data_IF_807582028977
#
_entry.id   IF_807582028977
#
_cell.length_a   1.000
_cell.length_b   1.000
_cell.length_c   1.000
_cell.angle_alpha   90.00
_cell.angle_beta   90.00
_cell.angle_gamma   90.00
#
_symmetry.space_group_name_H-M   'P 1'
#
loop_
_entity.id
_entity.type
_entity.pdbx_description
1 polymer ?
#
# COMPACT_ATOMS: atom_id res chain seq x y z
N UNK A 1 6.93 -18.21 -21.98
CA UNK A 1 5.64 -18.32 -22.57
C UNK A 1 4.65 -18.17 -21.64
N UNK A 2 4.24 -16.93 -22.37
CA UNK A 2 2.80 -16.31 -21.38
C UNK A 2 1.65 -16.90 -21.68
N UNK A 3 1.12 -17.22 -20.83
CA UNK A 3 -0.22 -17.89 -21.23
C UNK A 3 -0.97 -16.61 -19.94
N UNK A 4 -1.49 -15.68 -20.67
CA UNK A 4 -2.93 -14.98 -20.76
C UNK A 4 -3.87 -15.03 -22.09
N UNK A 5 -3.96 -16.23 -22.97
CA UNK A 5 -4.90 -16.03 -24.05
C UNK A 5 -6.41 -16.44 -23.18
N UNK A 6 -7.39 -15.56 -23.29
CA UNK A 6 -8.64 -15.81 -22.79
C UNK A 6 -9.75 -15.02 -21.92
N UNK A 7 -9.03 -13.70 -21.80
CA UNK A 7 -9.77 -12.61 -21.43
C UNK A 7 -10.24 -11.76 -21.86
N UNK A 8 -11.65 -11.69 -22.54
CA UNK A 8 -12.37 -10.79 -23.16
C UNK A 8 -13.28 -10.22 -22.49
N UNK A 9 -13.43 -8.66 -22.23
CA UNK A 9 -13.92 -8.27 -21.72
C UNK A 9 -15.52 -7.62 -22.41
N UNK A 10 -16.72 -8.09 -21.61
CA UNK A 10 -17.74 -7.75 -22.46
C UNK A 10 -18.12 -6.21 -22.96
N UNK A 11 -17.54 -5.27 -22.52
CA UNK A 11 -17.19 -3.96 -23.52
C UNK A 11 -16.05 -4.16 -24.66
N UNK A 12 -15.46 -4.87 -25.16
CA UNK A 12 -14.98 -5.35 -26.41
C UNK A 12 -13.28 -4.39 -25.99
N UNK A 13 -12.99 -3.63 -25.06
CA UNK A 13 -11.69 -2.79 -25.00
C UNK A 13 -10.70 -3.85 -24.34
N UNK A 14 -9.63 -3.41 -25.15
CA UNK A 14 -8.36 -4.29 -25.22
C UNK A 14 -7.38 -3.64 -24.02
N UNK A 15 -7.21 -4.17 -22.80
CA UNK A 15 -6.28 -3.83 -22.07
C UNK A 15 -4.81 -4.04 -21.92
N UNK A 16 -4.54 -3.92 -23.25
CA UNK A 16 -3.14 -3.78 -23.96
C UNK A 16 -1.69 -4.51 -23.34
N UNK A 17 -0.93 -4.26 -22.87
CA UNK A 17 0.28 -4.48 -21.81
C UNK A 17 0.17 -4.93 -20.32
N UNK A 18 -1.55 -4.92 -19.90
CA UNK A 18 -1.42 -4.55 -18.35
C UNK A 18 -1.47 -5.82 -17.89
N UNK A 19 -0.88 -6.33 -16.48
CA UNK A 19 -1.13 -7.55 -16.02
C UNK A 19 -2.37 -7.44 -15.08
N UNK A 20 -2.54 -8.73 -15.14
CA UNK A 20 -3.84 -9.00 -14.26
C UNK A 20 -3.79 -8.44 -13.02
N UNK A 21 -3.18 -8.07 -12.36
CA UNK A 21 -3.16 -7.33 -11.43
C UNK A 21 -3.25 -5.69 -11.69
N UNK A 22 -2.38 -5.67 -12.23
CA UNK A 22 -2.76 -3.94 -12.58
C UNK A 22 -4.21 -3.53 -13.24
N UNK A 23 -4.94 -4.85 -14.33
CA UNK A 23 -6.20 -4.20 -14.26
C UNK A 23 -7.41 -4.74 -13.38
N UNK A 24 -6.95 -5.36 -12.58
CA UNK A 24 -8.13 -5.43 -11.57
C UNK A 24 -7.57 -4.37 -10.19
N UNK A 25 -6.65 -3.98 -10.46
CA UNK A 25 -6.61 -2.40 -9.40
C UNK A 25 -7.39 -1.57 -10.10
N UNK A 26 -7.12 -1.02 -11.80
CA UNK A 26 -7.68 -0.26 -12.01
C UNK A 26 -9.14 -0.10 -12.36
N UNK A 27 -10.05 -1.48 -11.99
CA UNK A 27 -10.86 -2.06 -12.13
C UNK A 27 -11.74 -1.62 -10.84
N UNK A 28 -11.32 -2.16 -9.51
CA UNK A 28 -11.70 -1.72 -8.47
C UNK A 28 -11.42 0.12 -8.12
N UNK A 29 -10.57 0.44 -8.86
CA UNK A 29 -10.90 2.10 -8.53
C UNK A 29 -11.77 2.53 -9.53
N UNK A 30 -11.84 2.21 -10.45
CA UNK A 30 -13.27 2.56 -11.40
C UNK A 30 -14.63 2.50 -10.66
N UNK A 31 -14.64 1.19 -10.28
CA UNK A 31 -15.60 0.72 -9.17
C UNK A 31 -15.95 1.80 -8.13
N UNK A 32 -15.27 2.09 -6.95
CA UNK A 32 -14.96 2.87 -6.00
C UNK A 32 -15.63 4.72 -6.32
N UNK A 33 -14.84 4.94 -7.58
CA UNK A 33 -15.43 6.08 -8.27
C UNK A 33 -17.01 6.06 -8.53
N UNK A 34 -17.17 4.55 -9.30
CA UNK A 34 -18.63 5.28 -9.56
C UNK A 34 -19.61 4.71 -8.30
N UNK A 35 -19.61 4.10 -7.22
CA UNK A 35 -20.47 4.26 -6.13
C UNK A 35 -20.07 5.09 -5.39
N UNK A 36 -19.66 5.94 -5.52
CA UNK A 36 -18.93 7.52 -4.57
C UNK A 36 -18.15 6.93 -3.22
N UNK A 37 -17.28 6.07 -3.25
CA UNK A 37 -16.99 5.61 -1.94
C UNK A 37 -15.98 6.39 -1.38
N UNK A 38 -16.61 6.66 0.12
CA UNK A 38 -16.09 8.06 0.82
C UNK A 38 -14.47 7.56 1.31
N UNK A 39 -14.46 6.39 1.59
CA UNK A 39 -13.52 5.56 2.08
C UNK A 39 -13.24 4.40 2.02
N UNK A 40 -12.08 4.02 1.33
CA UNK A 40 -11.97 2.71 0.38
C UNK A 40 -10.66 2.30 1.23
N UNK A 41 -9.99 1.20 1.55
CA UNK A 41 -9.22 0.13 2.13
C UNK A 41 -8.97 -0.77 0.93
N UNK A 42 -7.47 -0.03 0.56
CA UNK A 42 -6.83 -0.27 -0.38
C UNK A 42 -5.43 -1.49 0.00
N UNK A 43 -5.25 -2.89 -0.51
CA UNK A 43 -4.78 -3.59 0.26
C UNK A 43 -3.29 -3.76 -0.64
N UNK A 44 -2.01 -3.60 -0.58
CA UNK A 44 -0.27 -3.86 -1.80
C UNK A 44 -0.55 -5.34 -1.78
N UNK A 45 -0.56 -5.55 -3.20
CA UNK A 45 -0.11 -7.14 -3.85
C UNK A 45 0.89 -7.48 -3.23
N UNK A 46 2.03 -6.66 -3.99
CA UNK A 46 3.39 -7.19 -3.57
C UNK A 46 4.76 -5.67 -3.54
N UNK A 47 5.52 -5.40 -2.56
CA UNK A 47 6.34 -4.59 -2.69
C UNK A 47 5.44 -2.99 -1.87
N UNK A 48 5.43 -2.16 -2.46
CA UNK A 48 5.27 -0.47 -2.12
C UNK A 48 5.69 0.36 -3.03
N UNK A 49 6.37 0.99 -3.89
CA UNK A 49 6.79 2.04 -4.61
C UNK A 49 5.98 1.41 -5.64
N UNK A 50 6.08 -0.02 -6.00
CA UNK A 50 6.27 -0.08 -6.97
C UNK A 50 4.71 -0.85 -7.67
N UNK A 51 3.90 -0.78 -6.63
CA UNK A 51 3.06 -2.04 -6.61
C UNK A 51 1.72 -1.17 -7.46
N UNK A 52 0.89 -1.43 -8.24
CA UNK A 52 -0.22 -1.08 -9.16
C UNK A 52 -1.07 -0.05 -8.22
N UNK A 53 -1.01 -0.68 -6.90
CA UNK A 53 -2.10 0.20 -6.08
C UNK A 53 -1.37 1.45 -5.65
N UNK A 54 -0.27 1.69 -5.97
CA UNK A 54 0.30 2.87 -5.50
C UNK A 54 0.56 3.89 -6.94
N UNK A 55 -0.35 3.43 -7.63
CA UNK A 55 -1.05 4.64 -8.87
C UNK A 55 -2.25 5.48 -7.94
N UNK A 56 -2.91 4.91 -6.54
CA UNK A 56 -3.80 6.02 -5.62
C UNK A 56 -2.83 6.83 -5.10
N UNK A 57 -3.15 8.15 -5.92
CA UNK A 57 -2.30 9.69 -5.25
C UNK A 57 -2.96 10.13 -4.01
N UNK A 58 -4.17 10.37 -3.92
CA UNK A 58 -4.92 11.03 -2.65
C UNK A 58 -4.97 9.68 -1.69
N UNK A 59 -4.55 9.72 -0.84
CA UNK A 59 -4.43 8.66 0.42
C UNK A 59 -4.69 9.68 1.95
N UNK A 60 -5.54 8.94 2.44
CA UNK A 60 -5.88 9.82 3.86
C UNK A 60 -4.89 9.33 5.15
N UNK A 61 -4.85 8.07 4.89
CA UNK A 61 -3.54 7.44 5.65
C UNK A 61 -2.81 6.35 5.03
N UNK A 62 -1.44 5.90 5.34
CA UNK A 62 -1.04 4.70 4.76
C UNK A 62 -0.38 4.18 6.61
N UNK A 63 -0.65 2.75 5.72
CA UNK A 63 -0.67 1.71 7.60
C UNK A 63 0.28 0.74 6.75
N UNK A 64 1.31 0.08 7.83
CA UNK A 64 2.27 -0.70 7.50
C UNK A 64 2.01 -1.82 8.88
N UNK A 65 1.49 -3.00 8.43
CA UNK A 65 1.49 -4.03 9.26
C UNK A 65 2.63 -4.97 9.68
N UNK A 66 2.81 -5.59 10.75
CA UNK A 66 3.58 -6.12 10.80
C UNK A 66 4.44 -7.09 10.06
N UNK A 67 5.94 -6.78 9.34
CA UNK A 67 6.64 -6.99 8.68
C UNK A 67 7.38 -8.45 9.03
N UNK A 68 7.38 -9.54 8.27
CA UNK A 68 8.28 -10.79 8.41
C UNK A 68 8.73 -10.75 7.12
N UNK A 69 9.62 -11.92 7.43
CA UNK A 69 10.25 -12.54 5.78
C UNK A 69 9.29 -13.20 5.14
N UNK A 70 9.19 -12.59 4.03
CA UNK A 70 8.27 -12.87 3.08
C UNK A 70 8.33 -12.24 1.82
N UNK A 71 8.08 -13.23 0.54
CA UNK A 71 8.41 -12.92 -1.13
C UNK A 71 9.66 -12.43 -0.95
N UNK A 72 10.63 -13.20 -0.08
CA UNK A 72 12.26 -12.92 -0.08
C UNK A 72 12.82 -12.69 -1.73
N UNK A 73 12.35 -13.55 -2.83
CA UNK A 73 13.15 -13.64 -4.09
C UNK A 73 12.90 -12.05 -4.58
N UNK A 74 11.65 -11.04 -4.25
CA UNK A 74 11.46 -10.06 -4.71
C UNK A 74 11.85 -8.90 -4.20
N UNK A 75 11.19 -9.01 -2.55
CA UNK A 75 11.54 -8.26 -1.45
C UNK A 75 13.09 -8.20 -1.06
N UNK A 76 13.69 -8.73 -0.68
CA UNK A 76 15.26 -9.00 -0.21
C UNK A 76 15.15 -10.05 0.71
N UNK A 77 16.77 -9.80 1.52
CA UNK A 77 16.40 -11.14 2.44
C UNK A 77 16.82 -10.68 4.19
N UNK A 78 16.52 -10.13 4.08
CA UNK A 78 16.36 -9.29 6.00
C UNK A 78 14.83 -8.71 6.10
N UNK A 79 14.06 -8.81 7.01
CA UNK A 79 12.94 -7.76 6.83
C UNK A 79 13.18 -6.25 6.83
N UNK A 80 15.04 -5.62 6.92
CA UNK A 80 14.68 -4.35 6.88
C UNK A 80 14.72 -4.31 5.52
N UNK A 81 15.36 -4.92 4.59
CA UNK A 81 15.33 -4.84 3.11
C UNK A 81 13.50 -4.72 2.84
N UNK A 82 13.04 -5.65 3.30
CA UNK A 82 11.74 -5.66 2.89
C UNK A 82 10.83 -4.48 3.86
N UNK A 83 11.45 -3.95 4.58
CA UNK A 83 10.84 -2.69 5.28
C UNK A 83 11.14 -1.19 4.37
N UNK A 84 12.10 -1.25 3.74
CA UNK A 84 12.19 -0.42 2.58
C UNK A 84 11.56 -0.36 1.31
N UNK A 85 10.90 -1.42 1.03
CA UNK A 85 10.00 -1.58 -0.06
C UNK A 85 9.19 -1.29 0.28
N UNK A 86 8.29 -1.90 1.34
CA UNK A 86 7.29 -1.55 2.07
C UNK A 86 7.15 -0.02 2.31
N UNK A 87 8.08 0.33 2.85
CA UNK A 87 7.54 1.65 3.30
C UNK A 87 8.04 3.04 1.81
N UNK A 88 7.80 2.15 0.24
CA UNK A 88 7.23 2.99 -0.84
C UNK A 88 6.11 3.52 -1.22
N UNK A 89 4.96 3.00 -0.52
CA UNK A 89 3.74 3.38 -0.12
C UNK A 89 2.98 5.04 0.66
N UNK A 90 4.20 5.37 1.68
CA UNK A 90 4.20 6.31 2.29
C UNK A 90 4.41 7.81 1.55
N UNK A 91 3.56 8.51 1.83
CA UNK A 91 3.48 9.69 0.81
C UNK A 91 3.39 11.31 1.82
N UNK A 92 4.11 12.13 1.34
CA UNK A 92 4.57 13.67 1.87
C UNK A 92 3.59 14.01 2.79
N UNK A 93 3.53 14.70 3.83
CA UNK A 93 1.85 14.98 4.81
C UNK A 93 1.21 13.87 4.85
N UNK A 94 1.07 12.51 4.57
CA UNK A 94 -0.11 12.03 4.87
C UNK A 94 0.50 10.76 5.92
N UNK A 95 -0.29 10.72 7.17
CA UNK A 95 0.24 9.96 7.57
C UNK A 95 0.38 8.62 7.74
N UNK A 96 1.77 7.90 8.72
CA UNK A 96 1.85 6.36 8.52
C UNK A 96 1.88 5.89 9.78
N UNK A 97 0.71 4.60 9.95
CA UNK A 97 0.16 4.09 10.61
C UNK A 97 1.40 2.83 11.16
N UNK A 98 2.14 2.50 11.68
CA UNK A 98 3.13 1.24 11.94
C UNK A 98 2.64 0.47 12.94
N UNK A 99 2.36 -1.18 12.52
CA UNK A 99 2.20 -1.94 13.94
C UNK A 99 3.03 -1.56 14.90
N UNK A 100 2.91 -1.66 16.18
CA UNK A 100 4.43 -1.39 17.26
C UNK A 100 4.76 -2.50 17.58
N UNK A 101 4.59 -3.98 17.46
CA UNK A 101 5.11 -4.71 17.20
C UNK A 101 6.79 -5.15 16.56
N UNK A 102 6.57 -4.41 15.67
CA UNK A 102 7.44 -5.03 14.51
C UNK A 102 9.00 -4.33 15.23
N UNK A 103 10.16 -4.89 15.14
CA UNK A 103 11.48 -5.11 15.66
C UNK A 103 11.92 -3.72 15.08
N UNK A 104 13.29 -3.00 16.52
CA UNK A 104 13.42 -1.86 16.67
C UNK A 104 14.37 -1.74 14.76
N UNK A 105 15.02 -2.56 14.39
CA UNK A 105 15.62 -2.24 13.32
C UNK A 105 14.46 -1.81 12.20
N UNK A 106 13.72 -2.49 12.05
CA UNK A 106 12.26 -2.18 11.26
C UNK A 106 12.27 -0.98 10.96
N UNK A 107 11.41 -0.67 12.16
CA UNK A 107 11.49 0.58 12.97
C UNK A 107 12.28 1.60 12.56
N UNK A 108 13.51 1.98 12.64
CA UNK A 108 14.37 2.73 12.22
C UNK A 108 14.30 2.98 10.68
N UNK A 109 14.14 1.76 10.36
CA UNK A 109 13.98 1.77 8.14
C UNK A 109 12.85 3.03 8.13
N UNK A 110 11.62 2.38 8.86
CA UNK A 110 10.50 3.17 8.53
C UNK A 110 10.41 4.78 9.02
N UNK A 111 11.29 4.88 9.98
CA UNK A 111 11.36 6.45 10.61
C UNK A 111 12.78 6.92 9.53
N UNK A 112 13.51 6.49 9.08
CA UNK A 112 14.74 7.50 8.13
C UNK A 112 13.73 7.43 6.78
N UNK A 113 12.93 6.36 6.54
CA UNK A 113 12.28 6.38 4.98
C UNK A 113 11.13 7.89 5.29
N UNK A 114 10.53 7.77 6.17
CA UNK A 114 9.54 8.87 6.60
C UNK A 114 10.12 10.37 6.28
N UNK A 115 11.21 10.01 7.18
CA UNK A 115 12.30 11.81 7.43
C UNK A 115 12.57 12.34 6.35
N UNK A 116 12.83 11.21 5.14
CA UNK A 116 13.04 11.39 3.77
C UNK A 116 11.77 11.77 3.22
N UNK A 117 10.72 11.06 3.34
CA UNK A 117 9.64 11.68 2.29
C UNK A 117 8.73 12.59 2.66
N UNK A 118 8.83 13.35 4.16
CA UNK A 118 8.25 14.36 4.89
C UNK A 118 7.43 13.92 5.31
N UNK A 119 6.77 12.80 5.84
CA UNK A 119 5.61 12.19 7.06
C UNK A 119 6.14 11.75 8.42
N UNK A 120 4.94 11.48 8.82
CA UNK A 120 5.07 11.04 10.44
C UNK A 120 4.80 9.81 10.67
N UNK A 121 5.43 9.03 11.57
CA UNK A 121 5.38 7.50 11.30
C UNK A 121 4.16 7.51 12.88
N UNK A 122 3.07 7.44 13.19
CA UNK A 122 2.23 6.57 14.35
C UNK A 122 2.27 5.19 14.82
N UNK A 123 2.19 4.85 16.11
CA UNK A 123 2.53 3.37 16.57
C UNK A 123 0.99 2.65 16.77
N UNK A 124 0.64 1.34 16.12
CA UNK A 124 -0.53 1.33 16.16
C UNK A 124 -1.13 1.35 17.54
N UNK A 125 -0.29 1.34 18.42
CA UNK A 125 -0.32 0.85 19.94
C UNK A 125 -1.16 2.32 20.33
N UNK A 126 -1.24 3.83 19.47
CA UNK A 126 -1.11 4.70 19.98
C UNK A 126 -2.73 5.59 18.70
N UNK A 127 -3.24 4.08 18.00
CA UNK A 127 -4.00 4.45 17.03
C UNK A 127 -5.35 4.40 17.51
N UNK A 128 -5.83 3.57 18.77
CA UNK A 128 -6.87 4.09 19.37
C UNK A 128 -7.70 5.34 19.57
N UNK A 129 -7.01 6.38 19.73
CA UNK A 129 -7.06 7.42 20.22
C UNK A 129 -6.89 8.55 18.67
N UNK A 130 -6.55 7.97 18.30
CA UNK A 130 -6.54 8.29 16.72
C UNK A 130 -8.21 8.50 15.81
N UNK A 131 -8.00 7.21 16.13
CA UNK A 131 -9.20 6.44 15.08
C UNK A 131 -10.62 7.49 15.80
N UNK A 132 -10.69 6.82 17.79
CA UNK A 132 -11.77 8.05 18.24
C UNK A 132 -12.01 9.62 17.96
N UNK A 133 -11.21 10.32 16.66
CA UNK A 133 -11.04 11.77 16.90
C UNK A 133 -11.41 11.85 15.37
N UNK A 134 -11.64 10.77 14.76
CA UNK A 134 -12.14 10.52 13.46
C UNK A 134 -13.82 10.71 12.87
N UNK A 135 -14.27 9.58 14.49
CA UNK A 135 -15.34 9.68 14.19
C UNK A 135 -16.66 11.02 14.63
N UNK A 136 -15.87 12.05 15.01
CA UNK A 136 -16.58 12.98 16.05
C UNK A 136 -16.42 14.20 14.46
N UNK A 137 -16.31 13.87 13.37
CA UNK A 137 -16.29 15.32 12.15
C UNK A 137 -17.24 14.54 11.20
#
# INVERSE_FOLDING_TARGET
>A
KRVSSGWTFAAGEDPGDLTPFELETAAAFRVFNKMNVQYGIVEVGMGGATDATNAMKEKAVTVISKIDLDHQEYLGNTIEEIAKVKAGIMRPGVPCIVDHTNPSSVMDVLRDHARTVGTQVSLSSKALPFIESLDRG
#
